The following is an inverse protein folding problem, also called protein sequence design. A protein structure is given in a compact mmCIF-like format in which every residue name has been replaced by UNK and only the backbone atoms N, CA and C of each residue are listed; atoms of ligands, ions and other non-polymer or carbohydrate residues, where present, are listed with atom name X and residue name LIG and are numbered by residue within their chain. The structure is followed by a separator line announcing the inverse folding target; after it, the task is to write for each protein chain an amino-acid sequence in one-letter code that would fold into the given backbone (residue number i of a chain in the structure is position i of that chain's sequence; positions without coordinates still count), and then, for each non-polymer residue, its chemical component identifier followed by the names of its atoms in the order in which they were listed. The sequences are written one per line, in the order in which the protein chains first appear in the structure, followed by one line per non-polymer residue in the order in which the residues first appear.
data_IF_012196718416
#
_entry.id   IF_012196718416
#
_cell.length_a   1.000
_cell.length_b   1.000
_cell.length_c   1.000
_cell.angle_alpha   90.00
_cell.angle_beta   90.00
_cell.angle_gamma   90.00
#
_symmetry.space_group_name_H-M   'P 1'
#
loop_
_entity.id
_entity.type
_entity.pdbx_description
1 polymer ?
#
# COMPACT_ATOMS: atom_id res chain seq x y z
N UNK A 1 -12.30 -31.28 -38.21
CA UNK A 1 -11.36 -30.41 -38.18
C UNK A 1 -11.23 -29.34 -36.58
N UNK A 2 -10.62 -29.33 -35.94
CA UNK A 2 -10.64 -28.43 -35.04
C UNK A 2 -11.84 -27.79 -34.32
N UNK A 3 -11.49 -28.43 -33.03
CA UNK A 3 -12.30 -27.77 -31.77
C UNK A 3 -12.80 -26.31 -31.46
N UNK A 4 -14.07 -26.36 -31.23
CA UNK A 4 -14.21 -24.66 -30.83
C UNK A 4 -14.84 -24.87 -29.56
N UNK A 5 -14.83 -24.81 -29.09
CA UNK A 5 -14.98 -25.26 -27.34
C UNK A 5 -13.79 -24.84 -26.23
N UNK A 6 -12.78 -24.50 -27.00
CA UNK A 6 -11.36 -24.50 -25.81
C UNK A 6 -11.59 -22.47 -24.99
N UNK A 7 -12.18 -21.99 -25.98
CA UNK A 7 -12.23 -20.22 -25.74
C UNK A 7 -13.08 -19.82 -24.49
N UNK A 8 -14.23 -20.34 -24.00
CA UNK A 8 -15.01 -19.65 -22.98
C UNK A 8 -14.26 -19.79 -21.82
N UNK A 9 -13.57 -20.87 -21.51
CA UNK A 9 -13.07 -21.47 -20.27
C UNK A 9 -11.71 -21.06 -20.25
N UNK A 10 -10.49 -20.60 -21.26
CA UNK A 10 -9.74 -20.02 -21.17
C UNK A 10 -9.95 -18.84 -21.26
N UNK A 11 -10.94 -17.93 -21.50
CA UNK A 11 -11.17 -17.00 -21.64
C UNK A 11 -11.41 -15.80 -19.78
N UNK A 12 -12.61 -16.72 -19.33
CA UNK A 12 -13.19 -16.84 -17.87
C UNK A 12 -12.05 -17.27 -16.51
N UNK A 13 -10.99 -18.27 -17.08
CA UNK A 13 -9.82 -18.19 -16.69
C UNK A 13 -8.97 -17.36 -16.34
N UNK A 14 -8.72 -16.60 -17.74
CA UNK A 14 -7.98 -15.69 -17.94
C UNK A 14 -8.05 -14.42 -17.05
N UNK A 15 -9.39 -13.57 -16.91
CA UNK A 15 -10.25 -12.77 -16.90
C UNK A 15 -10.27 -13.03 -15.32
N UNK A 16 -10.45 -14.16 -13.99
CA UNK A 16 -10.31 -14.38 -13.25
C UNK A 16 -8.90 -14.08 -12.30
N UNK A 17 -7.59 -14.80 -13.04
CA UNK A 17 -6.35 -14.81 -12.64
C UNK A 17 -6.19 -12.64 -12.97
N UNK A 18 -6.73 -12.54 -13.87
CA UNK A 18 -6.02 -10.87 -14.05
C UNK A 18 -6.64 -9.93 -12.98
N UNK A 19 -8.00 -10.42 -12.23
CA UNK A 19 -8.94 -9.59 -11.19
C UNK A 19 -8.14 -10.46 -10.33
N UNK A 20 -7.66 -10.98 -9.60
CA UNK A 20 -7.19 -11.37 -8.18
C UNK A 20 -5.42 -10.90 -8.50
N UNK A 21 -4.63 -10.63 -9.32
CA UNK A 21 -3.76 -10.53 -9.84
C UNK A 21 -3.67 -8.56 -9.55
N UNK A 22 -4.47 -8.12 -10.15
CA UNK A 22 -5.22 -6.41 -9.47
C UNK A 22 -5.42 -6.44 -8.01
N UNK A 23 -6.42 -7.18 -7.39
CA UNK A 23 -6.09 -7.77 -5.78
C UNK A 23 -5.28 -7.18 -5.26
N UNK A 24 -4.14 -8.59 -5.69
CA UNK A 24 -2.97 -8.68 -4.83
C UNK A 24 -2.18 -7.37 -4.80
N UNK A 25 -1.84 -6.97 -6.04
CA UNK A 25 -1.38 -5.66 -6.44
C UNK A 25 -1.84 -4.10 -5.63
N UNK A 26 -3.09 -4.50 -5.50
CA UNK A 26 -3.96 -3.23 -4.70
C UNK A 26 -3.73 -3.51 -3.15
N UNK A 27 -3.93 -4.54 -2.54
CA UNK A 27 -3.46 -5.40 -0.98
C UNK A 27 -2.34 -5.00 -0.75
N UNK A 28 -1.17 -5.55 -1.55
CA UNK A 28 0.03 -5.16 -0.92
C UNK A 28 0.28 -3.79 -1.09
N UNK A 29 -0.07 -2.62 -2.19
CA UNK A 29 0.09 -1.46 -2.14
C UNK A 29 -0.57 -0.66 -0.68
N UNK A 30 -1.95 -1.18 -0.61
CA UNK A 30 -2.44 -0.63 0.70
C UNK A 30 -1.85 -1.10 1.92
N UNK A 31 -1.26 -2.67 1.86
CA UNK A 31 -0.49 -2.94 3.21
C UNK A 31 1.02 -2.09 3.25
N UNK A 32 1.63 -1.95 2.46
CA UNK A 32 2.65 -0.92 2.78
C UNK A 32 2.69 0.43 2.94
N UNK A 33 1.55 0.94 2.28
CA UNK A 33 0.96 2.56 3.02
C UNK A 33 0.95 2.57 4.33
N UNK A 34 -0.11 1.56 4.80
CA UNK A 34 -0.66 1.54 6.18
C UNK A 34 0.81 0.91 6.87
N UNK A 35 1.40 -0.18 6.98
CA UNK A 35 2.69 -0.36 7.66
C UNK A 35 3.63 0.94 7.83
N UNK A 36 3.98 1.79 7.10
CA UNK A 36 4.30 2.66 6.84
C UNK A 36 4.36 3.80 7.69
N UNK A 37 2.71 4.41 7.85
CA UNK A 37 2.37 5.16 8.23
C UNK A 37 2.03 4.45 10.01
N UNK A 38 1.61 3.46 10.16
CA UNK A 38 1.69 3.30 11.88
C UNK A 38 3.12 2.53 12.29
N UNK A 39 4.10 2.56 11.37
CA UNK A 39 5.56 2.89 11.52
C UNK A 39 6.14 4.16 12.18
N UNK A 40 5.65 5.23 11.64
CA UNK A 40 5.81 6.38 11.92
C UNK A 40 5.14 7.13 12.92
N UNK A 41 3.77 6.41 13.33
CA UNK A 41 3.28 7.09 14.35
C UNK A 41 3.98 6.62 15.77
N UNK A 42 4.47 5.15 15.44
CA UNK A 42 4.95 4.44 16.60
C UNK A 42 6.68 5.54 16.78
N UNK A 43 7.36 5.71 15.79
CA UNK A 43 8.20 6.46 16.22
C UNK A 43 7.99 7.77 16.28
N UNK A 44 7.06 8.23 16.04
CA UNK A 44 6.72 9.72 16.97
C UNK A 44 6.20 9.63 18.22
N UNK A 45 5.34 8.45 18.54
CA UNK A 45 4.81 8.48 19.97
C UNK A 45 6.33 7.95 20.86
N UNK A 46 7.13 7.45 20.25
CA UNK A 46 8.76 7.39 21.00
C UNK A 46 9.16 8.15 21.38
N UNK A 47 8.96 9.38 20.70
CA UNK A 47 9.76 10.65 20.77
C UNK A 47 11.15 10.87 19.89
N UNK A 48 11.01 10.09 18.58
CA UNK A 48 12.33 10.24 17.37
C UNK A 48 11.40 11.14 16.90
N UNK A 49 12.88 12.09 16.12
CA UNK A 49 13.10 13.17 15.37
C UNK A 49 12.11 12.92 13.98
N UNK A 50 11.85 14.01 13.50
CA UNK A 50 10.99 14.14 12.31
C UNK A 50 11.91 13.72 10.93
N UNK A 51 13.08 13.84 11.32
CA UNK A 51 14.43 14.07 10.51
C UNK A 51 14.27 12.44 10.01
N UNK A 52 14.66 11.84 10.84
CA UNK A 52 15.50 10.40 11.39
C UNK A 52 13.65 9.15 10.45
N UNK A 53 12.18 9.80 11.22
CA UNK A 53 11.44 9.43 10.77
C UNK A 53 11.17 9.39 9.36
N UNK A 54 11.61 10.97 8.60
CA UNK A 54 11.06 11.04 7.30
C UNK A 54 12.30 10.21 6.56
N UNK A 55 13.45 9.91 6.93
CA UNK A 55 14.51 8.58 5.99
C UNK A 55 13.91 7.43 6.22
N UNK A 56 13.54 7.02 7.48
CA UNK A 56 12.98 5.70 7.46
C UNK A 56 11.67 5.05 6.59
N UNK A 57 10.58 6.23 6.88
CA UNK A 57 9.92 5.67 5.77
C UNK A 57 9.50 5.83 4.01
N UNK A 58 11.02 6.76 3.83
CA UNK A 58 11.22 7.31 2.69
C UNK A 58 10.03 8.51 2.44
N UNK A 59 9.03 9.09 2.87
CA UNK A 59 8.61 10.28 3.10
C UNK A 59 9.50 11.63 3.48
N UNK A 60 8.66 12.67 2.72
CA UNK A 60 9.23 13.85 3.05
C UNK A 60 8.92 14.69 4.78
N UNK A 61 9.27 15.15 5.37
CA UNK A 61 9.32 15.80 6.36
C UNK A 61 7.86 16.46 6.62
N UNK A 62 7.36 16.93 5.24
CA UNK A 62 6.21 17.78 4.95
C UNK A 62 4.97 16.67 5.03
N UNK A 63 5.27 15.96 4.19
CA UNK A 63 4.37 14.74 4.07
C UNK A 63 4.11 14.09 6.03
N UNK A 64 5.26 13.60 6.22
CA UNK A 64 5.26 13.48 7.86
C UNK A 64 4.52 14.02 9.02
N UNK A 65 4.63 15.37 8.37
CA UNK A 65 3.95 15.92 9.49
C UNK A 65 2.22 16.03 9.26
N UNK A 66 2.25 16.32 7.91
CA UNK A 66 0.64 16.61 7.42
C UNK A 66 -0.02 15.18 7.89
N UNK A 67 0.56 13.93 8.01
CA UNK A 67 0.16 12.72 8.52
C UNK A 67 -0.36 12.81 10.08
N UNK A 68 0.76 13.39 10.90
CA UNK A 68 0.53 13.70 11.98
C UNK A 68 -0.51 14.18 12.34
N UNK A 69 -0.53 15.74 12.14
CA UNK A 69 -1.80 16.84 11.92
C UNK A 69 -2.86 15.98 11.50
N UNK A 70 -3.00 15.53 10.60
CA UNK A 70 -4.39 14.65 10.17
C UNK A 70 -4.65 13.56 11.06
N UNK A 71 -3.74 12.72 12.16
CA UNK A 71 -4.26 12.43 13.36
C UNK A 71 -4.14 12.92 14.81
N UNK A 72 -4.03 14.03 14.44
CA UNK A 72 -4.37 14.89 16.03
C UNK A 72 -3.02 15.29 16.66
N UNK A 73 -2.03 14.89 15.80
CA UNK A 73 -0.76 15.36 17.04
C UNK A 73 -0.54 16.67 16.95
N UNK A 74 0.23 17.22 17.69
CA UNK A 74 0.95 18.65 17.11
C UNK A 74 2.71 18.19 17.46
N UNK A 75 3.10 19.30 16.70
CA UNK A 75 4.52 18.50 15.39
C UNK A 75 4.99 19.99 15.56
#
# INVERSE_FOLDING_TARGET
MITAFTTQEEAFESFLKDEVRAGEKRGRKEGEEKGKIDTLINFFKNGVGLDIISKSVEMSIDEVKSILIGRGFEV
#
